data_IF_906317040204
#
_entry.id   IF_906317040204
#
_cell.length_a   1.000
_cell.length_b   1.000
_cell.length_c   1.000
_cell.angle_alpha   90.00
_cell.angle_beta   90.00
_cell.angle_gamma   90.00
#
_symmetry.space_group_name_H-M   'P 1'
#
loop_
_entity.id
_entity.type
_entity.pdbx_description
1 polymer ?
#
# COMPACT_ATOMS: atom_id res chain seq x y z
N UNK A 1 -9.09 -8.82 -29.11
CA UNK A 1 -8.42 -7.85 -28.46
C UNK A 1 -7.63 -7.35 -29.23
N UNK A 2 -7.30 -5.92 -28.80
CA UNK A 2 -6.49 -4.76 -29.56
C UNK A 2 -4.75 -5.61 -28.61
N UNK A 3 -4.08 -5.45 -30.27
CA UNK A 3 -2.57 -5.82 -29.88
C UNK A 3 -1.61 -4.43 -29.43
N UNK A 4 -2.77 -3.14 -29.40
CA UNK A 4 -1.53 -2.10 -29.64
C UNK A 4 -2.68 -1.35 -28.32
N UNK A 5 -2.36 -0.61 -27.30
CA UNK A 5 -2.61 0.86 -26.25
C UNK A 5 -3.75 1.86 -27.19
N UNK A 6 -4.59 2.00 -26.56
CA UNK A 6 -5.79 2.98 -27.36
C UNK A 6 -5.37 4.26 -26.93
N UNK A 7 -4.88 4.49 -26.04
CA UNK A 7 -3.72 5.79 -25.85
C UNK A 7 -2.49 6.22 -26.81
N UNK A 8 -1.67 5.33 -26.49
CA UNK A 8 -0.25 5.32 -27.16
C UNK A 8 -0.27 4.70 -28.12
N UNK A 9 -1.01 3.85 -28.97
CA UNK A 9 -0.73 2.98 -30.07
C UNK A 9 0.21 2.44 -30.29
N UNK A 10 0.92 2.05 -29.19
CA UNK A 10 2.40 1.38 -28.86
C UNK A 10 1.66 -0.59 -28.62
N UNK A 11 2.54 -0.98 -29.11
CA UNK A 11 2.49 -2.61 -28.67
C UNK A 11 2.34 -2.94 -27.07
N UNK A 12 1.22 -4.02 -27.09
CA UNK A 12 0.76 -4.15 -25.68
C UNK A 12 1.86 -4.81 -24.86
N UNK A 13 3.17 -5.46 -25.52
CA UNK A 13 4.00 -6.66 -25.04
C UNK A 13 5.00 -4.97 -24.04
N UNK A 14 5.49 -5.71 -23.32
CA UNK A 14 6.43 -4.93 -23.18
C UNK A 14 8.10 -4.97 -23.54
N UNK A 15 8.82 -4.60 -24.43
CA UNK A 15 9.68 -4.65 -24.99
C UNK A 15 11.10 -5.38 -24.58
N UNK A 16 11.13 -5.29 -23.25
CA UNK A 16 12.51 -6.11 -22.60
C UNK A 16 12.19 -7.28 -22.41
N UNK A 17 11.04 -7.49 -21.78
CA UNK A 17 10.57 -8.95 -21.40
C UNK A 17 9.55 -9.76 -22.84
N UNK A 18 9.03 -8.98 -23.47
CA UNK A 18 8.07 -9.94 -24.70
C UNK A 18 6.73 -10.28 -23.95
N UNK A 19 6.81 -9.98 -23.05
CA UNK A 19 4.97 -10.01 -22.05
C UNK A 19 4.00 -8.88 -22.13
N UNK A 20 3.08 -9.56 -22.06
CA UNK A 20 1.86 -8.29 -21.71
C UNK A 20 1.85 -7.70 -20.39
N UNK A 21 1.71 -6.22 -20.57
CA UNK A 21 1.29 -5.82 -19.18
C UNK A 21 0.32 -4.89 -19.73
N UNK A 22 -0.65 -5.56 -19.91
CA UNK A 22 -2.13 -4.42 -20.51
C UNK A 22 -3.71 -4.50 -19.74
N UNK A 23 -4.40 -3.47 -19.34
CA UNK A 23 -5.18 -3.46 -18.73
C UNK A 23 -6.63 -3.75 -19.88
N UNK A 24 -7.31 -4.12 -19.66
CA UNK A 24 -8.44 -4.14 -20.59
C UNK A 24 -9.85 -3.99 -19.92
N UNK A 25 -10.37 -3.07 -20.26
CA UNK A 25 -11.78 -2.65 -19.31
C UNK A 25 -12.84 -2.74 -20.26
N UNK A 26 -14.09 -3.19 -19.06
CA UNK A 26 -15.39 -3.64 -19.53
C UNK A 26 -16.29 -2.81 -21.01
N UNK A 27 -15.40 -1.73 -21.30
CA UNK A 27 -15.71 -1.04 -22.63
C UNK A 27 -15.32 -1.90 -23.35
N UNK A 28 -14.46 -2.95 -23.30
CA UNK A 28 -13.28 -3.44 -24.28
C UNK A 28 -12.21 -2.02 -25.25
N UNK A 29 -11.86 -1.62 -24.43
CA UNK A 29 -10.52 -0.60 -24.87
C UNK A 29 -9.45 -1.29 -24.04
N UNK A 30 -8.27 -1.16 -24.35
CA UNK A 30 -6.83 -2.36 -23.88
C UNK A 30 -5.90 -0.82 -23.43
N UNK A 31 -5.64 -0.60 -22.45
CA UNK A 31 -4.54 0.51 -22.20
C UNK A 31 -2.80 -0.30 -22.17
N UNK A 32 -2.06 0.39 -21.55
CA UNK A 32 -1.06 -0.07 -21.32
C UNK A 32 -1.49 0.01 -19.16
N UNK A 33 -0.90 -0.39 -18.79
CA UNK A 33 -0.83 0.30 -17.18
C UNK A 33 -0.57 1.54 -16.77
N UNK A 34 0.73 2.04 -17.04
CA UNK A 34 1.16 2.89 -17.05
C UNK A 34 0.42 4.45 -17.69
N UNK A 35 0.21 4.26 -18.65
CA UNK A 35 -0.51 5.24 -19.46
C UNK A 35 -1.97 5.31 -18.92
N UNK A 36 -3.02 4.18 -18.81
CA UNK A 36 -3.80 4.14 -17.94
C UNK A 36 -3.90 5.01 -16.62
N UNK A 37 -2.77 5.35 -15.81
CA UNK A 37 -2.56 5.81 -14.44
C UNK A 37 -2.10 7.10 -14.79
N UNK A 38 -1.06 7.24 -15.60
CA UNK A 38 -0.61 8.45 -15.90
C UNK A 38 -2.00 9.67 -16.04
N UNK A 39 -3.04 9.34 -17.12
CA UNK A 39 -4.36 9.63 -17.64
C UNK A 39 -5.11 9.83 -16.32
N UNK A 40 -5.46 8.76 -15.46
CA UNK A 40 -6.44 9.27 -14.37
C UNK A 40 -5.76 10.13 -13.25
N UNK A 41 -4.36 9.89 -13.39
CA UNK A 41 -3.74 10.94 -11.72
C UNK A 41 -3.46 12.32 -12.36
N UNK A 42 -3.86 12.54 -13.58
CA UNK A 42 -3.25 13.63 -14.42
C UNK A 42 -5.29 14.64 -14.42
N UNK A 43 -6.33 13.35 -14.27
CA UNK A 43 -7.28 14.06 -14.48
C UNK A 43 -8.57 14.42 -13.53
N UNK A 44 -8.35 15.98 -13.31
CA UNK A 44 -9.01 17.02 -12.56
C UNK A 44 -10.82 16.09 -12.20
N UNK A 45 -10.58 15.60 -11.77
CA UNK A 45 -11.91 14.43 -10.52
C UNK A 45 -12.75 16.22 -10.08
N UNK A 46 -13.75 16.59 -10.53
CA UNK A 46 -14.54 17.46 -10.10
C UNK A 46 -15.19 17.80 -8.41
N UNK A 47 -13.60 18.03 -8.01
CA UNK A 47 -14.06 18.00 -6.46
C UNK A 47 -15.16 18.44 -5.43
N UNK A 48 -15.94 17.25 -5.00
CA UNK A 48 -16.72 17.10 -4.43
C UNK A 48 -16.32 17.18 -3.24
N UNK A 49 -15.91 18.64 -2.13
CA UNK A 49 -15.68 18.91 -0.99
C UNK A 49 -14.95 18.25 -0.15
N UNK A 50 -14.28 17.85 0.68
CA UNK A 50 -13.85 19.17 1.34
C UNK A 50 -12.39 19.35 1.99
N UNK A 51 -11.99 20.97 1.94
CA UNK A 51 -10.72 20.91 3.38
C UNK A 51 -11.02 20.98 4.65
N UNK A 52 -10.65 19.74 5.11
CA UNK A 52 -10.48 20.23 6.95
C UNK A 52 -9.29 19.35 7.36
N UNK A 53 -8.68 20.81 7.84
CA UNK A 53 -7.64 21.07 8.92
C UNK A 53 -8.06 20.02 10.45
N UNK A 54 -7.92 18.68 10.54
CA UNK A 54 -8.15 18.05 11.93
C UNK A 54 -6.85 17.14 11.92
N UNK A 55 -6.18 17.52 12.79
CA UNK A 55 -5.07 16.09 13.83
C UNK A 55 -6.12 15.31 13.99
N UNK A 56 -6.89 13.90 12.75
CA UNK A 56 -7.29 12.99 13.33
C UNK A 56 -7.11 12.19 12.51
N UNK A 57 -6.96 10.76 12.39
CA UNK A 57 -6.88 9.81 11.28
C UNK A 57 -7.53 9.58 9.81
N UNK A 58 -6.37 9.53 9.18
CA UNK A 58 -6.27 9.76 7.74
C UNK A 58 -7.45 9.46 6.96
N UNK A 59 -7.83 10.23 6.44
CA UNK A 59 -9.81 10.40 5.68
C UNK A 59 -9.71 9.21 5.11
N UNK A 60 -11.04 7.96 5.00
CA UNK A 60 -10.96 7.35 4.28
C UNK A 60 -10.34 7.18 3.13
N UNK A 61 -9.95 5.98 2.31
CA UNK A 61 -9.43 5.77 1.61
C UNK A 61 -10.85 5.97 0.69
N UNK A 62 -10.45 6.95 -0.75
CA UNK A 62 -11.69 7.37 -1.53
C UNK A 62 -12.15 5.99 -1.78
N UNK A 63 -13.44 5.70 -1.08
CA UNK A 63 -14.54 4.68 -1.21
C UNK A 63 -15.40 4.55 -2.72
N UNK A 64 -15.66 3.63 -3.29
CA UNK A 64 -15.83 3.06 -5.05
C UNK A 64 -16.29 4.16 -5.32
N UNK A 65 -17.32 5.63 -4.55
CA UNK A 65 -18.18 5.91 -4.67
C UNK A 65 -17.89 7.18 -6.43
N UNK A 66 -16.63 7.40 -6.34
CA UNK A 66 -15.94 7.76 -7.91
C UNK A 66 -16.66 6.90 -9.36
N UNK A 67 -16.92 7.86 -10.43
CA UNK A 67 -17.67 7.62 -11.69
C UNK A 67 -16.04 7.48 -12.46
N UNK A 68 -15.61 6.52 -12.64
CA UNK A 68 -14.17 6.47 -13.89
C UNK A 68 -14.49 6.56 -15.13
N UNK A 69 -14.16 7.86 -16.15
CA UNK A 69 -14.66 7.72 -17.56
C UNK A 69 -13.38 7.29 -18.32
N UNK A 70 -13.43 5.92 -19.52
CA UNK A 70 -12.94 5.76 -20.03
C UNK A 70 -12.08 6.65 -20.83
N UNK A 71 -10.37 6.96 -21.22
CA UNK A 71 -10.17 7.80 -21.83
C UNK A 71 -10.65 7.92 -23.31
N UNK A 72 -10.69 6.67 -23.64
CA UNK A 72 -10.91 6.48 -25.46
C UNK A 72 -12.65 6.64 -25.46
N UNK A 73 -13.37 6.18 -24.91
CA UNK A 73 -14.64 6.65 -25.21
C UNK A 73 -15.83 7.15 -24.20
N UNK A 74 -15.36 7.63 -23.09
CA UNK A 74 -15.84 8.17 -22.07
C UNK A 74 -16.78 7.80 -20.88
N UNK A 75 -16.98 6.12 -21.64
CA UNK A 75 -18.10 5.67 -20.08
C UNK A 75 -17.42 5.27 -19.47
N UNK A 76 -18.84 5.65 -18.03
CA UNK A 76 -18.50 6.10 -16.67
C UNK A 76 -18.30 4.71 -16.04
N UNK A 77 -17.34 4.02 -15.74
CA UNK A 77 -16.86 2.98 -15.01
C UNK A 77 -17.44 3.10 -12.96
N UNK A 78 -18.40 2.55 -12.73
CA UNK A 78 -18.43 2.30 -11.27
C UNK A 78 -19.00 0.85 -10.40
N UNK A 79 -17.73 0.33 -9.88
CA UNK A 79 -16.58 -0.28 -10.09
C UNK A 79 -15.58 0.15 -11.21
N UNK A 80 -14.84 0.61 -11.49
CA UNK A 80 -13.77 0.26 -12.67
C UNK A 80 -13.19 -1.16 -12.60
N UNK A 81 -14.09 -2.03 -12.47
CA UNK A 81 -13.58 -3.33 -13.13
C UNK A 81 -12.72 -3.96 -14.45
N UNK A 82 -11.41 -3.66 -14.28
CA UNK A 82 -10.89 -4.52 -15.20
C UNK A 82 -10.05 -5.86 -15.42
N UNK A 83 -9.65 -6.18 -16.69
CA UNK A 83 -9.09 -7.34 -16.59
C UNK A 83 -7.53 -6.88 -16.78
N UNK A 84 -6.55 -7.29 -16.11
CA UNK A 84 -5.45 -7.17 -16.15
C UNK A 84 -4.16 -8.32 -16.54
N UNK A 85 -3.46 -8.49 -17.45
CA UNK A 85 -2.38 -8.87 -17.94
C UNK A 85 -1.39 -8.80 -17.59
N UNK A 86 -0.82 -9.64 -16.81
CA UNK A 86 0.82 -9.32 -16.46
C UNK A 86 1.52 -10.55 -16.26
N UNK A 87 2.61 -10.07 -15.54
CA UNK A 87 3.82 -11.31 -15.77
C UNK A 87 3.05 -12.40 -15.12
N UNK A 88 2.42 -12.19 -13.82
CA UNK A 88 1.71 -13.64 -13.08
C UNK A 88 0.45 -13.52 -14.04
N UNK A 89 -0.40 -13.35 -15.12
CA UNK A 89 -1.00 -13.95 -16.06
C UNK A 89 -2.03 -12.80 -15.93
N UNK A 90 -3.51 -13.22 -16.27
CA UNK A 90 -4.68 -12.73 -16.74
C UNK A 90 -5.38 -12.63 -14.92
N UNK A 91 -5.27 -11.74 -14.47
CA UNK A 91 -6.57 -11.28 -13.46
C UNK A 91 -7.58 -10.30 -13.81
N UNK A 92 -8.84 -11.18 -13.59
CA UNK A 92 -10.03 -10.58 -14.03
C UNK A 92 -10.99 -10.15 -12.59
N UNK A 93 -11.24 -9.19 -13.36
CA UNK A 93 -11.94 -7.85 -12.60
C UNK A 93 -11.50 -7.60 -11.34
N UNK A 94 -10.54 -7.01 -11.48
CA UNK A 94 -9.63 -6.37 -10.75
C UNK A 94 -9.87 -4.63 -10.49
N UNK A 95 -10.57 -4.74 -9.46
CA UNK A 95 -10.73 -2.81 -9.03
C UNK A 95 -10.12 -1.86 -9.37
N UNK A 96 -9.23 -1.63 -10.56
CA UNK A 96 -8.01 -0.87 -10.49
C UNK A 96 -8.81 0.76 -10.53
N UNK A 97 -9.97 0.85 -10.47
CA UNK A 97 -10.59 2.51 -9.77
C UNK A 97 -10.25 2.55 -8.05
N UNK A 98 -10.47 1.34 -7.15
CA UNK A 98 -10.15 1.19 -6.22
C UNK A 98 -8.51 1.97 -6.14
N UNK A 99 -7.47 1.24 -7.05
CA UNK A 99 -6.15 1.28 -6.59
C UNK A 99 -5.16 2.50 -7.31
N UNK A 100 -6.28 3.10 -8.19
CA UNK A 100 -6.08 4.50 -9.37
C UNK A 100 -6.68 5.65 -8.17
N UNK A 101 -7.11 5.55 -7.15
CA UNK A 101 -7.81 6.03 -5.98
C UNK A 101 -6.64 6.38 -5.04
N UNK A 102 -6.55 5.00 -4.60
CA UNK A 102 -5.53 5.01 -3.93
C UNK A 102 -4.08 6.00 -3.90
N UNK A 103 -3.43 5.35 -5.30
CA UNK A 103 -2.47 5.99 -5.68
C UNK A 103 -2.38 7.58 -5.49
N UNK A 104 -3.38 8.00 -5.76
CA UNK A 104 -3.74 9.82 -6.25
C UNK A 104 -3.61 9.87 -4.71
N UNK A 105 -4.44 9.66 -3.73
CA UNK A 105 -4.91 9.41 -2.21
C UNK A 105 -3.44 9.69 -1.28
N UNK A 106 -2.61 9.01 -2.08
CA UNK A 106 -0.91 8.79 -1.09
C UNK A 106 -0.14 9.77 -1.88
N UNK A 107 -0.16 9.94 -3.45
CA UNK A 107 0.65 11.27 -3.82
C UNK A 107 -0.17 12.36 -3.34
N UNK A 108 -1.03 12.78 -3.27
CA UNK A 108 -1.39 13.70 -2.42
C UNK A 108 -0.97 14.15 -1.20
N UNK A 109 -0.79 13.17 -0.48
CA UNK A 109 -0.11 13.13 0.78
C UNK A 109 1.34 12.20 0.83
N UNK A 110 2.61 12.69 0.96
CA UNK A 110 3.65 12.57 0.91
C UNK A 110 4.19 11.49 1.87
N UNK A 111 3.37 11.99 3.55
CA UNK A 111 3.81 11.53 4.47
C UNK A 111 3.04 10.49 4.75
N UNK A 112 1.92 10.13 4.48
CA UNK A 112 1.26 8.60 4.20
C UNK A 112 2.01 7.62 3.52
N UNK A 113 2.23 8.26 2.27
CA UNK A 113 2.97 7.05 1.22
C UNK A 113 4.32 6.96 1.79
N UNK A 114 5.22 7.72 2.41
CA UNK A 114 6.32 6.91 3.56
C UNK A 114 5.77 6.35 4.52
N UNK A 115 4.70 6.53 5.31
CA UNK A 115 4.68 5.69 6.53
C UNK A 115 3.78 4.61 5.90
N UNK A 116 3.36 4.36 4.95
CA UNK A 116 2.94 3.11 3.98
C UNK A 116 4.31 2.26 3.50
N UNK A 117 4.91 2.68 2.59
CA UNK A 117 6.60 2.72 2.47
C UNK A 117 6.78 1.72 3.71
N UNK A 118 7.21 2.28 4.85
CA UNK A 118 7.82 1.50 5.88
C UNK A 118 6.89 0.43 6.67
N UNK A 119 6.06 0.74 6.70
CA UNK A 119 4.68 -0.73 7.07
C UNK A 119 5.50 -2.17 6.10
N UNK A 120 5.46 -1.74 4.63
CA UNK A 120 5.57 -2.58 3.88
C UNK A 120 6.91 -3.25 3.99
N UNK A 121 8.15 -2.50 4.23
CA UNK A 121 9.43 -2.70 4.78
C UNK A 121 9.38 -3.10 5.96
N UNK A 122 8.38 -3.11 7.00
CA UNK A 122 8.51 -3.85 8.28
C UNK A 122 8.22 -5.52 8.01
N UNK A 123 7.16 -5.22 6.89
CA UNK A 123 6.72 -6.38 6.39
C UNK A 123 7.54 -7.69 6.08
N UNK A 124 8.09 -7.16 4.88
CA UNK A 124 8.88 -7.97 3.55
C UNK A 124 10.33 -7.81 4.33
N UNK A 125 10.79 -7.08 5.05
CA UNK A 125 12.44 -7.23 5.76
C UNK A 125 13.23 -6.97 4.97
N UNK A 126 13.38 -6.72 3.80
CA UNK A 126 14.27 -5.82 2.54
C UNK A 126 15.05 -4.83 3.93
N UNK A 127 16.10 -4.84 4.56
CA UNK A 127 16.50 -3.92 4.65
C UNK A 127 17.95 -3.73 4.17
N UNK A 128 17.48 -3.09 3.19
CA UNK A 128 18.43 -2.77 1.68
C UNK A 128 19.73 -2.17 2.92
N UNK A 129 20.67 -2.49 2.22
CA UNK A 129 22.22 -1.42 2.79
C UNK A 129 22.29 -0.23 2.64
N UNK A 130 21.48 0.52 2.14
CA UNK A 130 21.19 2.10 1.84
C UNK A 130 21.24 2.96 2.95
N UNK A 131 20.73 2.43 4.22
CA UNK A 131 20.53 3.51 5.14
C UNK A 131 19.75 4.17 5.60
N UNK A 132 18.75 4.88 4.55
CA UNK A 132 17.40 5.32 4.70
C UNK A 132 16.57 5.02 5.41
N UNK A 133 16.69 3.83 5.58
CA UNK A 133 15.55 3.04 6.64
C UNK A 133 15.55 3.49 8.32
N UNK A 134 17.24 3.63 8.53
CA UNK A 134 17.21 3.74 9.74
C UNK A 134 17.34 5.41 10.22
N UNK A 135 17.26 6.22 8.94
CA UNK A 135 17.02 7.50 9.12
C UNK A 135 15.29 8.11 9.64
N UNK A 136 14.57 6.84 8.85
CA UNK A 136 13.11 7.35 8.70
C UNK A 136 12.52 6.56 10.09
N UNK A 137 13.23 5.07 10.49
CA UNK A 137 12.78 4.92 11.51
C UNK A 137 11.84 5.44 12.81
N UNK A 138 13.23 6.28 13.03
CA UNK A 138 12.96 6.87 14.33
C UNK A 138 11.72 8.09 14.17
N UNK A 139 11.40 8.22 12.85
CA UNK A 139 10.14 9.11 12.69
C UNK A 139 8.89 8.31 12.25
N UNK A 140 9.12 7.26 11.93
CA UNK A 140 8.10 6.09 11.78
C UNK A 140 7.92 5.37 12.63
N UNK A 141 8.54 5.29 13.89
CA UNK A 141 7.81 4.46 15.05
C UNK A 141 6.57 4.11 15.29
N UNK A 142 5.86 4.69 15.37
CA UNK A 142 4.59 5.15 15.66
C UNK A 142 3.59 5.12 14.57
N UNK A 143 4.12 4.32 13.47
CA UNK A 143 3.29 4.57 12.11
C UNK A 143 2.61 3.28 12.10
N UNK A 144 1.02 3.18 11.73
CA UNK A 144 0.12 2.12 12.24
C UNK A 144 -0.65 2.24 10.39
N UNK A 145 -1.00 0.51 10.00
CA UNK A 145 -1.63 0.39 9.41
C UNK A 145 -3.05 1.02 9.52
N UNK A 146 -3.63 1.53 8.63
CA UNK A 146 -5.10 2.01 8.64
C UNK A 146 -5.98 1.28 8.92
N UNK A 147 -6.01 0.13 8.21
CA UNK A 147 -7.19 -0.55 7.95
C UNK A 147 -7.39 -1.97 9.31
N UNK A 148 -6.00 -2.46 9.76
CA UNK A 148 -5.78 -3.10 10.95
C UNK A 148 -5.83 -2.61 12.01
N UNK A 149 -4.99 -1.33 12.19
CA UNK A 149 -4.88 -0.75 13.45
C UNK A 149 -3.43 -1.33 13.49
N UNK A 150 -2.93 -1.88 13.16
CA UNK A 150 -1.38 -2.68 13.48
C UNK A 150 -0.01 -1.73 13.06
N UNK A 151 0.41 -1.72 14.51
CA UNK A 151 1.46 -0.42 14.33
C UNK A 151 2.85 -1.28 14.03
N UNK A 152 3.99 -0.63 13.04
CA UNK A 152 5.36 -0.95 12.38
C UNK A 152 5.80 -2.60 13.60
N UNK A 153 5.47 -2.33 14.71
CA UNK A 153 5.53 -3.56 15.79
C UNK A 153 5.30 -4.87 15.46
N UNK A 154 3.94 -4.22 15.00
CA UNK A 154 2.73 -5.53 14.65
C UNK A 154 3.25 -6.32 13.57
N UNK A 155 2.77 -5.44 12.92
CA UNK A 155 3.28 -5.92 11.29
C UNK A 155 5.00 -6.72 10.92
N UNK A 156 5.79 -6.33 12.06
CA UNK A 156 7.22 -6.84 12.36
C UNK A 156 7.27 -7.86 12.76
N UNK A 157 6.85 -8.20 13.87
CA UNK A 157 6.31 -9.33 14.61
C UNK A 157 5.33 -10.83 13.80
N UNK A 158 4.62 -10.28 13.38
CA UNK A 158 3.33 -11.12 12.71
C UNK A 158 4.27 -11.96 11.29
N UNK A 159 5.15 -10.87 10.81
CA UNK A 159 5.84 -11.59 9.81
C UNK A 159 7.33 -12.30 10.26
N UNK A 160 7.54 -12.41 11.76
CA UNK A 160 8.80 -13.20 11.67
C UNK A 160 10.02 -12.14 11.53
N UNK A 161 9.86 -10.88 11.43
CA UNK A 161 11.26 -9.92 10.93
C UNK A 161 11.84 -9.61 12.21
N UNK A 162 12.97 -10.23 13.01
CA UNK A 162 13.04 -10.05 15.03
C UNK A 162 14.48 -9.20 14.23
N UNK A 163 14.78 -8.85 13.22
CA UNK A 163 15.84 -8.08 12.75
C UNK A 163 15.21 -6.38 13.23
N UNK A 164 14.37 -6.33 12.47
CA UNK A 164 13.05 -5.42 12.57
C UNK A 164 12.62 -4.89 13.29
N UNK A 165 11.76 -5.87 14.15
CA UNK A 165 11.91 -5.90 15.34
C UNK A 165 12.78 -5.37 16.58
N UNK A 166 14.56 -5.74 16.45
CA UNK A 166 14.89 -5.30 17.11
C UNK A 166 15.31 -3.26 17.09
N UNK A 167 15.55 -3.34 15.44
CA UNK A 167 15.64 -2.41 15.00
C UNK A 167 14.89 -1.15 16.04
N UNK A 168 13.42 -1.19 15.70
CA UNK A 168 12.25 -0.74 15.88
C UNK A 168 12.10 -0.45 17.43
N UNK A 169 12.88 -1.58 18.27
CA UNK A 169 12.51 -1.40 19.84
C UNK A 169 13.61 -0.27 19.99
N UNK A 170 14.70 -0.80 19.23
CA UNK A 170 15.55 0.43 19.55
C UNK A 170 15.42 1.69 19.18
N UNK A 171 14.76 2.14 18.47
CA UNK A 171 14.08 3.11 18.04
C UNK A 171 12.89 3.91 18.86
N UNK A 172 12.92 3.11 20.09
CA UNK A 172 11.68 3.39 21.09
C UNK A 172 10.17 3.63 20.59
N UNK A 173 10.07 2.30 19.57
CA UNK A 173 8.65 1.59 19.40
C UNK A 173 7.92 1.39 20.24
N UNK A 174 6.15 1.94 20.91
CA UNK A 174 5.52 1.27 21.85
C UNK A 174 5.07 -0.10 21.58
N UNK A 175 5.29 -0.95 22.74
CA UNK A 175 5.24 -2.30 23.00
C UNK A 175 3.44 -2.20 23.33
N UNK A 176 3.51 -1.04 24.27
CA UNK A 176 1.99 -1.23 24.70
C UNK A 176 0.72 -0.96 24.18
N UNK A 177 0.85 -0.75 22.39
CA UNK A 177 0.24 -0.15 21.71
C UNK A 177 -0.78 -1.59 20.99
N UNK A 178 -1.88 -1.24 21.25
CA UNK A 178 -2.92 -2.26 20.69
C UNK A 178 -3.79 -2.18 19.08
N UNK A 179 -3.50 -3.08 18.43
CA UNK A 179 -4.54 -2.72 16.86
C UNK A 179 -6.05 -2.56 17.53
N UNK A 180 -6.37 -3.00 16.18
CA UNK A 180 -8.02 -2.42 16.17
C UNK A 180 -8.99 -3.67 16.70
N UNK A 181 -8.23 -4.64 16.71
CA UNK A 181 -8.76 -6.20 17.12
C UNK A 181 -8.92 -5.92 19.07
N UNK A 182 -8.01 -5.29 19.65
CA UNK A 182 -6.99 -5.00 20.64
C UNK A 182 -6.00 -5.88 21.32
N UNK A 183 -5.63 -6.61 20.25
CA UNK A 183 -4.18 -7.03 20.38
C UNK A 183 -3.01 -6.42 20.38
N UNK A 184 -2.07 -6.58 21.68
CA UNK A 184 -0.88 -6.13 21.58
C UNK A 184 0.12 -6.64 20.61
N UNK A 185 1.52 -6.03 20.59
CA UNK A 185 2.71 -6.93 20.15
C UNK A 185 2.50 -7.87 20.52
N UNK A 186 3.20 -8.21 21.75
CA UNK A 186 3.14 -9.10 23.09
C UNK A 186 2.01 -10.43 22.70
N UNK A 187 1.26 -10.32 22.20
CA UNK A 187 0.12 -11.74 21.52
C UNK A 187 0.21 -11.94 20.31
N UNK A 188 0.76 -11.09 19.21
CA UNK A 188 1.31 -11.48 18.35
C UNK A 188 2.76 -12.05 18.10
N UNK A 189 2.98 -11.47 19.03
CA UNK A 189 4.96 -12.25 19.02
C UNK A 189 4.43 -13.75 20.06
N UNK A 190 3.57 -14.01 20.93
CA UNK A 190 3.27 -15.38 21.41
C UNK A 190 2.65 -16.15 20.43
N UNK A 191 2.22 -15.96 19.67
CA UNK A 191 1.25 -16.55 18.41
C UNK A 191 2.33 -16.96 17.57
N UNK A 192 3.22 -16.47 16.84
CA UNK A 192 4.78 -16.44 15.96
C UNK A 192 5.37 -17.12 16.28
N UNK A 193 5.81 -16.77 17.79
CA UNK A 193 7.21 -17.45 17.92
C UNK A 193 7.22 -17.87 19.88
N UNK A 194 6.17 -17.85 20.81
CA UNK A 194 5.25 -18.28 21.81
C UNK A 194 6.39 -17.62 22.65
N UNK A 195 6.17 -18.23 23.97
CA UNK A 195 6.47 -17.50 25.02
C UNK A 195 8.61 -17.16 24.88
N UNK A 196 8.92 -18.18 24.01
CA UNK A 196 10.67 -17.64 24.20
C UNK A 196 10.79 -16.01 23.44
N UNK A 197 10.05 -15.52 22.33
CA UNK A 197 9.96 -15.05 21.46
C UNK A 197 9.52 -13.39 22.06
N UNK A 198 8.70 -13.56 22.83
CA UNK A 198 7.71 -12.52 24.15
C UNK A 198 9.16 -11.93 24.99
N UNK A 199 9.71 -13.37 25.08
CA UNK A 199 11.01 -12.37 26.77
C UNK A 199 12.06 -11.88 25.93
N UNK A 200 12.38 -12.66 24.71
CA UNK A 200 13.76 -11.97 24.10
C UNK A 200 13.01 -10.27 23.50
N UNK A 201 11.50 -10.21 23.02
CA UNK A 201 10.85 -8.54 22.59
C UNK A 201 11.29 -8.26 24.03
N UNK A 202 10.41 -8.10 25.41
CA UNK A 202 10.49 -7.40 26.37
C UNK A 202 12.31 -6.81 27.02
N UNK A 203 13.03 -7.99 26.31
CA UNK A 203 14.41 -7.88 27.28
C UNK A 203 14.95 -7.02 26.26
N UNK A 204 14.40 -7.17 24.85
CA UNK A 204 15.34 -6.23 24.16
C UNK A 204 14.48 -4.48 24.32
N UNK A 205 13.38 -4.77 24.79
CA UNK A 205 12.69 -2.95 25.18
C UNK A 205 12.93 -2.58 26.24
N UNK A 206 13.80 -3.62 27.19
CA UNK A 206 14.23 -2.51 28.22
C UNK A 206 13.13 -2.58 29.35
N UNK A 207 12.48 -3.53 29.18
CA UNK A 207 10.95 -2.98 30.52
C UNK A 207 11.18 -3.97 31.51
N UNK A 208 12.12 -3.22 32.13
CA UNK A 208 12.47 -4.12 33.97
C UNK A 208 13.23 -3.78 34.67
N UNK A 209 14.03 -2.03 33.48
CA UNK A 209 14.56 -1.22 34.54
C UNK A 209 14.00 0.15 35.65
#
# INVERSE_FOLDING_TARGET
MSTTCDLCSAPLTDPDTGLPDSVLLPCSHTFHYPCIEDEYLNYDFPATASSSTTTTIPAPLPTASNSFPCPTCHTLHNPLLATLHNEGGLQHSYNLGAHLAEEAYYDARPHLKRMRAFLSFCAEGDAGDDGEVESDAGRLVDAVDRETGEGVLHVAAGNARWDVVRVLLEKGADLGRMDNAGRGVLDVVREVAGEEGVREVVEAAGWGR
#
